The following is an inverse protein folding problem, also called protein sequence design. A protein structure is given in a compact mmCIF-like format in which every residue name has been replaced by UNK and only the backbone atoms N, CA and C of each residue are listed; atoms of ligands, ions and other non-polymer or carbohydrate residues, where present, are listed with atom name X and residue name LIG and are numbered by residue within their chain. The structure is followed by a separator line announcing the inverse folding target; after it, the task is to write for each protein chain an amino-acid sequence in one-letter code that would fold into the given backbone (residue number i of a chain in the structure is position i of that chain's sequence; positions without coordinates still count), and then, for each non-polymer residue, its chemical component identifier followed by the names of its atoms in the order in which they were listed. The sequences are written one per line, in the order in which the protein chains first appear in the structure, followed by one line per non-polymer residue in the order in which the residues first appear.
data_IF_824287169621
#
_entry.id   IF_824287169621
#
_cell.length_a   1.000
_cell.length_b   1.000
_cell.length_c   1.000
_cell.angle_alpha   90.00
_cell.angle_beta   90.00
_cell.angle_gamma   90.00
#
_symmetry.space_group_name_H-M   'P 1'
#
loop_
_entity.id
_entity.type
_entity.pdbx_description
1 polymer ?
#
# COMPACT_ATOMS: atom_id res chain seq x y z
N UNK A 1 -61.52 26.62 -35.88
CA UNK A 1 -60.24 26.78 -35.18
C UNK A 1 -59.94 25.29 -34.49
N UNK A 2 -61.09 24.71 -34.57
CA UNK A 2 -61.07 23.27 -34.24
C UNK A 2 -60.02 22.10 -35.12
N UNK A 3 -59.47 22.56 -36.24
CA UNK A 3 -59.25 21.87 -37.29
C UNK A 3 -57.50 22.23 -37.37
N UNK A 4 -57.14 23.15 -36.45
CA UNK A 4 -55.88 23.39 -36.61
C UNK A 4 -54.76 22.74 -35.42
N UNK A 5 -55.54 22.14 -34.06
CA UNK A 5 -54.99 21.50 -33.12
C UNK A 5 -55.39 20.29 -33.21
N UNK A 6 -55.92 19.64 -34.24
CA UNK A 6 -55.74 17.82 -34.48
C UNK A 6 -54.15 17.53 -35.69
N UNK A 7 -54.03 18.50 -36.08
CA UNK A 7 -52.47 18.47 -36.74
C UNK A 7 -51.07 18.64 -36.04
N UNK A 8 -51.05 18.85 -34.92
CA UNK A 8 -50.16 19.46 -33.72
C UNK A 8 -50.18 18.04 -32.86
N UNK A 9 -50.96 17.35 -32.76
CA UNK A 9 -50.78 16.30 -31.89
C UNK A 9 -50.19 14.67 -32.73
N UNK A 10 -50.41 14.94 -34.24
CA UNK A 10 -50.14 14.10 -34.53
C UNK A 10 -48.46 14.20 -35.55
N UNK A 11 -47.92 15.34 -34.93
CA UNK A 11 -46.53 15.98 -35.39
C UNK A 11 -45.86 15.28 -34.05
N UNK A 12 -45.83 15.23 -33.17
CA UNK A 12 -45.40 14.69 -31.88
C UNK A 12 -44.88 13.57 -31.31
N UNK A 13 -45.81 12.32 -32.42
CA UNK A 13 -45.39 10.68 -32.40
C UNK A 13 -44.50 10.33 -33.19
N UNK A 14 -43.78 11.03 -33.81
CA UNK A 14 -42.71 10.79 -35.07
C UNK A 14 -41.47 10.28 -34.34
N UNK A 15 -41.01 11.20 -33.50
CA UNK A 15 -40.08 10.79 -33.36
C UNK A 15 -39.37 9.87 -32.02
N UNK A 16 -39.88 8.64 -32.12
CA UNK A 16 -39.58 7.24 -31.24
C UNK A 16 -38.33 6.88 -31.89
N UNK A 17 -37.41 7.24 -32.28
CA UNK A 17 -36.14 6.40 -32.76
C UNK A 17 -36.01 4.95 -32.51
N UNK A 18 -35.80 4.48 -33.50
CA UNK A 18 -35.95 3.01 -33.54
C UNK A 18 -34.68 2.71 -33.18
N UNK A 19 -34.89 2.06 -31.93
CA UNK A 19 -33.09 1.68 -31.01
C UNK A 19 -33.24 0.39 -31.70
N UNK A 20 -32.14 -0.07 -32.27
CA UNK A 20 -31.53 -1.31 -32.67
C UNK A 20 -30.51 -1.65 -31.66
N UNK A 21 -30.73 -3.05 -31.55
CA UNK A 21 -29.79 -3.59 -30.76
C UNK A 21 -29.84 -5.23 -31.04
N UNK A 22 -28.41 -5.61 -30.83
CA UNK A 22 -28.21 -7.21 -31.30
C UNK A 22 -28.22 -8.00 -30.02
N UNK A 23 -28.66 -8.75 -29.94
CA UNK A 23 -28.30 -10.10 -28.98
C UNK A 23 -27.97 -11.29 -29.36
N UNK A 24 -26.98 -12.09 -28.81
CA UNK A 24 -26.74 -13.60 -29.76
C UNK A 24 -27.08 -14.81 -28.60
N UNK A 25 -28.22 -14.31 -28.28
CA UNK A 25 -28.82 -15.16 -27.43
C UNK A 25 -27.59 -15.85 -26.34
N UNK A 26 -28.25 -17.36 -25.19
CA UNK A 26 -27.30 -17.81 -24.43
C UNK A 26 -26.68 -18.95 -25.25
N UNK A 27 -25.37 -18.98 -25.42
CA UNK A 27 -24.56 -19.83 -26.02
C UNK A 27 -23.97 -20.75 -24.76
N UNK A 28 -23.37 -22.10 -25.02
CA UNK A 28 -23.04 -22.79 -24.34
C UNK A 28 -22.13 -24.23 -25.72
N UNK A 29 -20.66 -24.08 -25.17
CA UNK A 29 -19.85 -24.49 -26.07
C UNK A 29 -19.87 -26.27 -25.28
N UNK A 30 -19.81 -26.77 -26.62
CA UNK A 30 -19.82 -28.61 -26.42
C UNK A 30 -18.42 -28.92 -25.27
N UNK A 31 -17.74 -28.33 -25.38
CA UNK A 31 -16.26 -28.20 -24.66
C UNK A 31 -16.14 -28.47 -23.15
N UNK A 32 -17.08 -27.20 -22.81
CA UNK A 32 -17.48 -26.67 -22.16
C UNK A 32 -18.62 -26.06 -21.04
N UNK A 33 -19.59 -26.93 -21.12
CA UNK A 33 -20.60 -27.02 -20.32
C UNK A 33 -21.22 -26.38 -18.94
N UNK A 34 -20.04 -25.92 -18.36
CA UNK A 34 -20.22 -25.67 -17.04
C UNK A 34 -19.92 -24.09 -17.37
N UNK A 35 -20.35 -23.14 -18.56
CA UNK A 35 -20.52 -21.84 -18.46
C UNK A 35 -21.69 -21.84 -19.52
N UNK A 36 -22.12 -20.79 -19.37
CA UNK A 36 -23.09 -19.99 -20.94
C UNK A 36 -22.87 -18.88 -20.80
N UNK A 37 -22.77 -17.64 -21.43
CA UNK A 37 -22.53 -16.80 -21.89
C UNK A 37 -23.77 -15.79 -23.36
N UNK A 38 -24.13 -14.69 -22.94
CA UNK A 38 -25.43 -13.57 -23.24
C UNK A 38 -24.54 -12.70 -23.75
N UNK A 39 -24.38 -12.18 -24.76
CA UNK A 39 -23.65 -10.65 -25.44
C UNK A 39 -24.46 -10.14 -25.80
N UNK A 40 -25.28 -8.60 -25.11
CA UNK A 40 -26.33 -8.08 -25.78
C UNK A 40 -25.91 -6.54 -25.95
N UNK A 41 -26.04 -5.83 -26.52
CA UNK A 41 -25.76 -4.88 -27.35
C UNK A 41 -26.81 -3.77 -28.03
N UNK A 42 -26.45 -2.22 -27.83
CA UNK A 42 -27.32 -1.56 -28.37
C UNK A 42 -26.94 -0.21 -28.49
N UNK A 43 -27.04 -0.27 -29.73
CA UNK A 43 -26.36 1.28 -30.42
C UNK A 43 -26.57 2.59 -30.26
N UNK A 44 -25.68 3.19 -29.79
CA UNK A 44 -25.79 4.40 -29.82
C UNK A 44 -25.03 5.24 -30.45
N UNK A 45 -25.65 7.03 -30.63
CA UNK A 45 -24.97 7.69 -31.46
C UNK A 45 -23.39 7.65 -32.64
N UNK A 46 -22.36 7.42 -31.09
CA UNK A 46 -20.97 7.49 -31.01
C UNK A 46 -20.77 5.94 -30.52
N UNK A 47 -21.17 5.32 -30.18
CA UNK A 47 -20.60 4.09 -29.76
C UNK A 47 -21.52 2.86 -29.37
N UNK A 48 -21.36 1.60 -28.49
CA UNK A 48 -22.06 0.19 -28.49
C UNK A 48 -21.93 0.20 -27.27
N UNK A 49 -23.20 -0.04 -26.75
CA UNK A 49 -22.99 -0.16 -25.02
C UNK A 49 -23.53 -1.74 -24.89
N UNK A 50 -22.62 -2.45 -25.05
CA UNK A 50 -22.51 -4.30 -24.41
C UNK A 50 -22.79 -4.36 -23.21
N UNK A 51 -23.25 -5.54 -22.95
CA UNK A 51 -23.59 -6.59 -21.22
C UNK A 51 -23.13 -7.61 -22.05
N UNK A 52 -21.92 -8.13 -21.16
CA UNK A 52 -21.67 -9.98 -21.55
C UNK A 52 -22.00 -10.05 -20.27
N UNK A 53 -23.06 -11.19 -20.45
CA UNK A 53 -23.04 -12.15 -19.20
C UNK A 53 -22.76 -13.56 -19.11
N UNK A 54 -22.58 -13.98 -18.05
CA UNK A 54 -21.85 -15.20 -17.84
C UNK A 54 -22.14 -16.16 -16.31
N UNK A 55 -22.97 -17.03 -16.89
CA UNK A 55 -23.86 -17.79 -15.66
C UNK A 55 -22.65 -18.89 -15.65
N UNK A 56 -22.78 -19.59 -14.22
CA UNK A 56 -21.47 -20.83 -14.26
C UNK A 56 -22.17 -21.65 -13.49
N UNK A 57 -21.97 -23.08 -13.58
CA UNK A 57 -22.51 -23.99 -12.36
C UNK A 57 -21.64 -23.88 -11.28
N UNK A 58 -22.71 -24.41 -10.44
CA UNK A 58 -22.02 -24.48 -8.95
C UNK A 58 -20.75 -24.78 -8.85
N UNK A 59 -19.65 -24.04 -8.07
CA UNK A 59 -18.40 -24.49 -8.09
C UNK A 59 -17.14 -23.89 -8.99
N UNK A 60 -17.61 -23.71 -9.95
CA UNK A 60 -17.23 -22.82 -11.16
C UNK A 60 -16.96 -21.60 -11.25
N UNK A 61 -15.82 -20.49 -11.70
CA UNK A 61 -15.68 -19.68 -11.50
C UNK A 61 -14.70 -18.97 -12.79
N UNK A 62 -15.26 -17.44 -13.26
CA UNK A 62 -14.37 -17.01 -14.27
C UNK A 62 -13.58 -15.70 -13.47
N UNK A 63 -12.35 -15.43 -14.57
CA UNK A 63 -11.70 -14.39 -14.00
C UNK A 63 -11.55 -13.14 -13.86
N UNK A 64 -11.74 -11.89 -12.89
CA UNK A 64 -11.31 -10.96 -13.21
C UNK A 64 -10.25 -10.26 -14.42
N UNK A 65 -10.15 -8.80 -14.68
CA UNK A 65 -9.36 -8.39 -15.18
C UNK A 65 -7.87 -8.74 -14.98
N UNK A 66 -7.98 -8.67 -13.40
CA UNK A 66 -6.59 -9.20 -12.49
C UNK A 66 -6.73 -10.42 -12.64
N UNK A 67 -6.37 -12.01 -12.91
CA UNK A 67 -6.47 -12.47 -12.10
C UNK A 67 -5.95 -13.04 -10.13
N UNK A 68 -4.43 -12.54 -10.52
CA UNK A 68 -3.99 -12.63 -9.30
C UNK A 68 -3.11 -13.70 -9.84
N UNK A 69 -2.70 -14.67 -8.88
CA UNK A 69 -1.53 -15.60 -8.83
C UNK A 69 -1.75 -16.97 -10.11
N UNK A 70 -2.73 -17.08 -10.47
CA UNK A 70 -3.01 -17.33 -11.46
C UNK A 70 -4.84 -17.76 -12.48
N UNK A 71 -4.49 -17.96 -13.66
CA UNK A 71 -5.67 -17.67 -14.36
C UNK A 71 -5.58 -16.82 -15.67
N UNK A 72 -6.64 -16.61 -16.40
CA UNK A 72 -6.75 -16.26 -17.99
C UNK A 72 -7.73 -15.06 -17.73
N UNK A 73 -7.83 -13.45 -17.92
CA UNK A 73 -8.86 -12.41 -18.17
C UNK A 73 -9.43 -12.83 -19.57
N UNK A 74 -10.66 -12.45 -19.17
CA UNK A 74 -11.85 -12.98 -20.31
C UNK A 74 -11.23 -11.55 -21.51
N UNK A 75 -11.29 -12.13 -22.32
CA UNK A 75 -10.90 -11.28 -23.55
C UNK A 75 -11.98 -11.27 -25.04
N UNK A 76 -12.14 -10.23 -25.40
CA UNK A 76 -12.82 -10.37 -26.93
C UNK A 76 -11.78 -10.04 -27.66
N UNK A 77 -11.77 -10.73 -29.22
CA UNK A 77 -10.97 -10.44 -30.22
C UNK A 77 -12.29 -9.94 -31.29
N UNK A 78 -12.04 -8.66 -31.33
CA UNK A 78 -12.84 -8.02 -32.59
C UNK A 78 -12.43 -7.69 -33.85
N UNK A 79 -13.24 -7.28 -35.03
CA UNK A 79 -12.04 -6.94 -36.42
C UNK A 79 -11.51 -5.50 -36.02
N UNK A 80 -10.75 -5.21 -36.90
CA UNK A 80 -9.81 -4.00 -36.53
C UNK A 80 -10.75 -2.91 -37.17
N UNK A 81 -10.09 -1.90 -36.03
CA UNK A 81 -10.48 -0.31 -36.24
C UNK A 81 -12.08 -0.57 -35.03
N UNK A 82 -12.37 -1.65 -34.59
CA UNK A 82 -13.40 -1.90 -33.33
C UNK A 82 -12.05 -1.80 -31.94
N UNK A 83 -12.97 -1.30 -31.15
CA UNK A 83 -11.98 -1.59 -29.34
C UNK A 83 -12.91 -1.68 -28.36
N UNK A 84 -12.52 -2.06 -27.27
CA UNK A 84 -13.89 -1.99 -26.18
C UNK A 84 -12.86 -1.58 -25.06
N UNK A 85 -14.04 -1.01 -24.27
CA UNK A 85 -13.36 -0.73 -23.18
C UNK A 85 -14.52 -1.17 -21.90
N UNK A 86 -14.13 -2.35 -20.67
CA UNK A 86 -14.52 -3.10 -19.68
C UNK A 86 -14.79 -1.97 -18.63
N UNK A 87 -16.18 -2.47 -18.11
CA UNK A 87 -16.64 -1.59 -17.13
C UNK A 87 -17.06 -2.85 -16.05
N UNK A 88 -15.80 -3.15 -15.20
CA UNK A 88 -15.37 -4.74 -14.33
C UNK A 88 -16.16 -4.34 -13.16
N UNK A 89 -17.33 -5.15 -12.71
CA UNK A 89 -18.01 -5.04 -11.51
C UNK A 89 -16.92 -5.71 -10.15
N UNK A 90 -16.90 -5.07 -9.11
CA UNK A 90 -16.29 -5.67 -7.79
C UNK A 90 -16.28 -7.17 -7.91
N UNK A 91 -14.74 -7.71 -8.14
CA UNK A 91 -14.74 -9.34 -8.13
C UNK A 91 -14.84 -9.77 -6.62
N UNK A 92 -14.74 -11.22 -6.37
CA UNK A 92 -14.57 -12.08 -5.24
C UNK A 92 -13.22 -12.49 -5.55
N UNK A 93 -12.20 -12.70 -4.21
CA UNK A 93 -10.93 -13.81 -4.05
C UNK A 93 -11.74 -15.14 -3.34
N UNK A 94 -10.82 -16.06 -4.71
CA UNK A 94 -10.62 -16.98 -4.11
C UNK A 94 -9.47 -18.09 -4.00
N UNK A 95 -9.05 -19.00 -3.35
CA UNK A 95 -8.12 -19.90 -3.58
C UNK A 95 -8.63 -21.05 -4.38
N UNK A 96 -7.77 -20.87 -4.97
CA UNK A 96 -7.43 -22.38 -6.32
C UNK A 96 -5.74 -23.13 -6.10
N UNK A 97 -6.36 -23.68 -5.21
CA UNK A 97 -4.81 -25.15 -5.43
C UNK A 97 -4.01 -24.41 -4.26
N UNK A 98 -4.06 -23.50 -3.63
CA UNK A 98 -3.00 -22.64 -2.90
C UNK A 98 -3.12 -21.44 -3.68
N UNK A 99 -3.12 -21.48 -4.37
CA UNK A 99 -3.11 -19.69 -5.59
C UNK A 99 -4.15 -18.76 -4.97
N UNK A 100 -4.11 -17.83 -4.71
CA UNK A 100 -4.78 -16.76 -4.70
C UNK A 100 -5.54 -16.13 -5.96
N UNK A 101 -6.37 -15.77 -6.13
CA UNK A 101 -7.15 -15.14 -7.59
C UNK A 101 -8.64 -14.58 -7.32
N UNK A 102 -8.56 -13.78 -8.09
CA UNK A 102 -9.77 -12.19 -8.21
C UNK A 102 -10.51 -12.73 -9.55
N UNK A 103 -12.10 -12.85 -9.27
CA UNK A 103 -13.00 -13.53 -10.37
C UNK A 103 -14.38 -13.75 -9.66
N UNK A 104 -15.49 -13.82 -10.51
CA UNK A 104 -16.47 -14.70 -10.07
C UNK A 104 -16.95 -15.99 -10.26
N UNK A 105 -18.17 -15.84 -9.50
CA UNK A 105 -18.69 -17.16 -9.69
C UNK A 105 -19.95 -17.06 -10.15
N UNK A 106 -20.92 -17.93 -9.90
CA UNK A 106 -22.37 -17.65 -10.16
C UNK A 106 -22.81 -17.20 -11.48
N UNK A 107 -22.66 -15.89 -11.23
CA UNK A 107 -23.26 -15.01 -12.44
C UNK A 107 -22.79 -13.78 -12.47
N UNK A 108 -22.25 -13.10 -13.52
CA UNK A 108 -21.57 -12.06 -13.64
C UNK A 108 -22.41 -11.34 -14.79
N UNK A 109 -22.55 -10.64 -14.68
CA UNK A 109 -22.24 -9.24 -15.85
C UNK A 109 -21.69 -7.94 -16.17
N UNK A 110 -20.74 -8.05 -17.35
CA UNK A 110 -19.94 -6.99 -17.41
C UNK A 110 -20.59 -5.85 -18.91
N UNK A 111 -20.46 -4.84 -18.11
CA UNK A 111 -20.74 -3.78 -19.34
C UNK A 111 -19.30 -3.62 -20.01
N UNK A 112 -19.98 -3.20 -21.40
CA UNK A 112 -18.50 -2.95 -22.45
C UNK A 112 -19.45 -2.08 -23.26
N UNK A 113 -18.10 -1.06 -23.58
CA UNK A 113 -18.57 0.23 -24.54
C UNK A 113 -17.65 -0.16 -25.54
N UNK A 114 -18.23 -0.27 -26.98
CA UNK A 114 -17.59 -0.59 -28.10
C UNK A 114 -17.24 0.70 -28.95
N UNK A 115 -16.17 0.87 -29.48
CA UNK A 115 -15.95 2.11 -30.45
C UNK A 115 -15.50 1.74 -31.93
N UNK A 116 -15.95 2.51 -32.89
CA UNK A 116 -15.46 1.91 -34.01
C UNK A 116 -16.31 1.18 -34.97
N UNK A 117 -17.33 0.83 -34.21
CA UNK A 117 -18.36 -0.43 -35.04
C UNK A 117 -18.81 0.29 -36.42
N UNK A 118 -18.94 -0.31 -37.29
CA UNK A 118 -19.17 0.26 -38.21
C UNK A 118 -20.32 -0.82 -39.24
N UNK A 119 -21.29 -0.55 -39.80
CA UNK A 119 -22.04 -1.69 -40.56
C UNK A 119 -23.19 -1.79 -39.53
N UNK A 120 -23.71 -2.32 -39.85
CA UNK A 120 -25.12 -3.26 -39.48
C UNK A 120 -24.91 -4.86 -38.56
N UNK A 121 -23.73 -5.11 -38.92
CA UNK A 121 -23.38 -6.63 -38.21
C UNK A 121 -21.99 -6.43 -37.73
N UNK A 122 -21.42 -6.85 -36.03
CA UNK A 122 -20.42 -7.20 -36.11
C UNK A 122 -20.11 -8.87 -35.30
N UNK A 123 -18.90 -9.24 -36.17
CA UNK A 123 -17.93 -10.66 -35.49
C UNK A 123 -17.29 -9.82 -34.38
N UNK A 124 -16.96 -11.14 -33.48
CA UNK A 124 -16.30 -11.25 -32.35
C UNK A 124 -16.29 -12.90 -31.88
N UNK A 125 -15.18 -12.95 -31.41
CA UNK A 125 -14.86 -13.74 -30.51
C UNK A 125 -14.38 -13.83 -28.95
N UNK A 126 -15.69 -14.09 -27.87
CA UNK A 126 -15.02 -14.00 -26.53
C UNK A 126 -14.20 -15.45 -26.47
N UNK A 127 -12.87 -15.30 -25.86
CA UNK A 127 -12.05 -16.05 -24.87
C UNK A 127 -12.48 -16.18 -23.48
N UNK A 128 -12.94 -17.19 -22.73
CA UNK A 128 -13.17 -17.33 -21.38
C UNK A 128 -12.88 -18.33 -20.88
N UNK A 129 -11.89 -18.21 -20.11
CA UNK A 129 -11.43 -19.16 -18.97
C UNK A 129 -12.29 -19.35 -17.81
N UNK A 130 -12.81 -20.68 -17.84
CA UNK A 130 -13.24 -21.06 -16.50
C UNK A 130 -12.62 -22.46 -15.68
N UNK A 131 -12.67 -21.87 -14.37
CA UNK A 131 -11.89 -22.94 -13.52
C UNK A 131 -13.16 -23.58 -12.26
N UNK A 132 -12.55 -24.90 -12.64
CA UNK A 132 -12.79 -25.49 -10.78
C UNK A 132 -11.61 -26.33 -9.84
N UNK A 133 -11.18 -27.36 -10.00
CA UNK A 133 -10.34 -28.29 -10.26
C UNK A 133 -9.45 -28.01 -11.07
N UNK A 134 -9.95 -28.05 -12.56
CA UNK A 134 -9.52 -28.21 -13.77
C UNK A 134 -9.99 -26.79 -14.27
N UNK A 135 -8.66 -25.90 -14.97
CA UNK A 135 -8.82 -24.49 -15.67
C UNK A 135 -9.62 -25.00 -17.57
N UNK A 136 -10.38 -24.45 -18.33
CA UNK A 136 -10.81 -24.65 -19.39
C UNK A 136 -10.71 -23.11 -19.88
N UNK A 137 -9.67 -23.54 -20.98
CA UNK A 137 -10.16 -22.14 -21.94
C UNK A 137 -11.40 -21.93 -23.27
N UNK A 138 -12.14 -21.26 -23.47
CA UNK A 138 -12.74 -21.58 -24.11
C UNK A 138 -13.45 -20.72 -25.10
N UNK A 139 -13.67 -20.76 -26.33
CA UNK A 139 -13.88 -19.49 -27.35
C UNK A 139 -15.20 -19.61 -27.74
N UNK A 140 -15.95 -18.32 -27.64
CA UNK A 140 -17.22 -18.63 -27.84
C UNK A 140 -17.11 -17.15 -29.10
N UNK A 141 -18.10 -17.67 -29.94
CA UNK A 141 -18.30 -16.71 -31.41
C UNK A 141 -19.39 -15.97 -30.82
N UNK A 142 -18.94 -14.38 -31.27
CA UNK A 142 -19.93 -13.19 -30.89
C UNK A 142 -20.60 -12.86 -32.49
N UNK A 143 -21.81 -13.04 -32.73
CA UNK A 143 -22.80 -12.44 -33.87
C UNK A 143 -23.79 -11.36 -33.49
N UNK A 144 -23.27 -10.17 -33.85
CA UNK A 144 -24.30 -9.31 -33.68
C UNK A 144 -25.16 -8.44 -34.46
N UNK A 145 -25.76 -8.65 -34.94
CA UNK A 145 -27.07 -7.82 -36.24
C UNK A 145 -27.76 -7.13 -35.37
N UNK A 146 -27.27 -5.32 -35.60
CA UNK A 146 -28.28 -4.51 -35.32
C UNK A 146 -29.24 -4.06 -35.78
N UNK A 147 -29.75 -5.09 -36.72
CA UNK A 147 -30.87 -4.49 -37.46
C UNK A 147 -32.28 -5.00 -36.60
N UNK A 148 -32.48 -5.42 -35.58
CA UNK A 148 -33.03 -5.82 -34.56
C UNK A 148 -33.73 -5.30 -33.66
N UNK A 149 -34.48 -4.99 -33.09
CA UNK A 149 -35.28 -3.77 -32.05
C UNK A 149 -34.47 -4.72 -30.92
N UNK A 150 -34.11 -3.13 -29.82
CA UNK A 150 -33.63 -4.09 -28.48
C UNK A 150 -34.82 -4.49 -27.80
N UNK A 151 -34.22 -6.01 -26.96
CA UNK A 151 -34.64 -6.53 -25.99
C UNK A 151 -34.90 -5.09 -24.65
N UNK A 152 -36.37 -4.92 -24.77
CA UNK A 152 -37.22 -4.18 -23.33
C UNK A 152 -36.23 -4.18 -21.88
N UNK A 153 -36.00 -5.45 -22.08
CA UNK A 153 -34.93 -5.86 -20.74
C UNK A 153 -33.28 -4.90 -20.87
N UNK A 154 -32.39 -4.80 -21.36
CA UNK A 154 -31.55 -5.03 -21.83
C UNK A 154 -31.30 -3.59 -20.83
N UNK A 155 -31.91 -2.40 -21.14
CA UNK A 155 -31.25 -1.33 -20.34
C UNK A 155 -31.37 -1.35 -19.03
N UNK A 156 -32.65 -2.01 -18.22
CA UNK A 156 -32.05 -2.39 -16.92
C UNK A 156 -31.34 -3.45 -16.52
N UNK A 157 -31.04 -4.37 -17.34
CA UNK A 157 -29.78 -4.97 -17.04
C UNK A 157 -28.61 -4.56 -16.80
N UNK A 158 -28.63 -3.63 -18.08
CA UNK A 158 -27.13 -2.32 -18.03
C UNK A 158 -27.23 -1.77 -16.64
N UNK A 159 -28.03 -1.11 -16.30
CA UNK A 159 -28.11 -0.23 -15.39
C UNK A 159 -28.25 -0.71 -14.11
N UNK A 160 -28.45 -2.24 -13.62
CA UNK A 160 -28.04 -2.68 -12.52
C UNK A 160 -26.39 -3.42 -12.64
N UNK A 161 -26.33 -3.58 -13.83
CA UNK A 161 -24.60 -4.20 -14.18
C UNK A 161 -23.86 -3.29 -13.60
N UNK A 162 -23.93 -1.70 -14.35
CA UNK A 162 -23.01 -0.63 -14.04
C UNK A 162 -23.28 -0.33 -12.63
N UNK A 163 -24.26 -0.59 -11.29
CA UNK A 163 -23.90 -0.51 -10.36
C UNK A 163 -23.11 -1.23 -9.61
N UNK A 164 -22.77 -2.65 -10.18
CA UNK A 164 -21.85 -2.68 -9.14
C UNK A 164 -20.50 -2.72 -9.53
N UNK A 165 -20.07 -1.70 -10.53
CA UNK A 165 -19.08 -0.97 -10.95
C UNK A 165 -18.73 -0.34 -10.35
N UNK A 166 -16.95 -0.24 -9.53
CA UNK A 166 -16.88 0.49 -8.56
C UNK A 166 -17.06 2.04 -8.64
N UNK A 167 -17.29 2.78 -8.13
CA UNK A 167 -17.04 4.54 -8.33
C UNK A 167 -15.00 4.99 -8.51
N UNK A 168 -15.49 6.16 -8.55
CA UNK A 168 -13.51 6.91 -8.18
C UNK A 168 -13.58 7.32 -6.95
N UNK A 169 -14.79 7.33 -6.24
CA UNK A 169 -14.43 7.54 -4.61
C UNK A 169 -15.63 7.16 -4.22
N UNK A 170 -15.87 7.66 -2.34
CA UNK A 170 -16.81 7.10 -1.94
C UNK A 170 -16.43 6.21 -0.39
N UNK A 171 -15.49 5.77 -0.87
CA UNK A 171 -15.16 4.47 0.34
C UNK A 171 -13.82 4.94 1.06
N UNK A 172 -13.08 5.64 0.49
CA UNK A 172 -12.25 6.71 1.37
C UNK A 172 -11.25 7.80 0.68
N UNK A 173 -10.96 9.04 1.37
CA UNK A 173 -10.39 9.85 -0.06
C UNK A 173 -9.05 10.14 0.78
N UNK A 174 -8.39 9.75 2.02
CA UNK A 174 -7.20 10.16 2.18
C UNK A 174 -6.19 8.86 2.00
N UNK A 175 -6.15 8.06 1.15
CA UNK A 175 -5.27 6.80 0.57
C UNK A 175 -3.55 6.93 0.73
N UNK A 176 -3.31 6.53 1.38
CA UNK A 176 -1.41 5.98 1.68
C UNK A 176 -0.67 4.78 0.88
N UNK A 177 0.00 5.06 0.27
CA UNK A 177 0.46 3.24 0.06
C UNK A 177 1.94 3.73 0.14
N UNK A 178 3.11 2.41 0.69
CA UNK A 178 4.27 2.64 0.81
C UNK A 178 4.92 1.06 0.81
N UNK A 179 6.09 1.03 0.66
CA UNK A 179 6.41 -0.72 0.88
C UNK A 179 7.54 -0.43 2.43
N UNK A 180 7.19 -1.32 3.42
CA UNK A 180 7.73 -2.04 4.82
C UNK A 180 8.28 -3.27 4.75
N UNK A 181 9.75 -3.01 4.03
CA UNK A 181 10.40 -4.31 3.85
C UNK A 181 9.93 -4.89 2.64
N UNK A 182 9.36 -6.18 2.70
CA UNK A 182 8.96 -7.11 1.70
C UNK A 182 7.29 -6.68 2.03
N UNK A 183 6.84 -5.84 2.55
CA UNK A 183 5.32 -5.75 2.67
C UNK A 183 4.47 -4.32 2.06
N UNK A 184 3.71 -4.20 0.85
CA UNK A 184 3.16 -3.15 0.68
C UNK A 184 1.79 -2.76 1.60
N UNK A 185 2.09 -1.71 2.39
CA UNK A 185 1.61 -1.29 3.21
C UNK A 185 0.43 0.05 2.66
N UNK A 186 -1.04 -0.41 2.52
CA UNK A 186 -1.74 0.82 2.55
C UNK A 186 -2.24 1.27 3.63
N UNK A 187 -2.85 2.38 3.97
CA UNK A 187 -3.91 2.87 5.16
C UNK A 187 -4.62 4.24 4.20
N UNK A 188 -5.59 4.40 5.20
CA UNK A 188 -6.89 5.27 4.49
C UNK A 188 -7.78 5.58 5.71
N UNK A 189 -8.43 6.62 5.64
CA UNK A 189 -9.98 6.48 6.62
C UNK A 189 -11.64 6.54 5.45
N UNK A 190 -12.15 6.29 6.33
CA UNK A 190 -13.71 5.93 5.77
C UNK A 190 -14.41 7.41 6.29
N UNK A 191 -15.52 7.80 5.86
CA UNK A 191 -16.58 8.20 6.89
C UNK A 191 -17.91 7.45 7.40
N UNK A 192 -17.13 7.36 8.57
CA UNK A 192 -17.85 6.43 9.19
C UNK A 192 -17.18 5.50 9.40
N UNK A 193 -17.47 3.89 9.78
CA UNK A 193 -16.83 2.91 9.83
C UNK A 193 -16.30 1.91 8.91
N UNK A 194 -15.92 1.25 9.11
CA UNK A 194 -15.34 0.18 8.31
C UNK A 194 -16.04 -0.99 8.37
N UNK A 195 -16.77 -1.63 7.84
CA UNK A 195 -17.83 -2.47 7.59
C UNK A 195 -17.18 -3.89 6.31
N UNK A 196 -16.72 -4.77 6.76
CA UNK A 196 -16.00 -6.09 5.85
C UNK A 196 -14.82 -5.65 4.62
N UNK A 197 -14.22 -4.58 5.02
CA UNK A 197 -13.42 -4.28 3.65
C UNK A 197 -12.73 -5.19 3.02
N UNK A 198 -13.11 -5.03 1.91
CA UNK A 198 -11.77 -5.97 0.41
C UNK A 198 -11.37 -5.23 0.09
N UNK A 199 -10.05 -5.23 -1.12
CA UNK A 199 -9.31 -4.75 -1.43
C UNK A 199 -8.81 -5.80 -2.78
N UNK A 200 -8.68 -5.56 -3.85
CA UNK A 200 -8.63 -6.43 -5.35
C UNK A 200 -7.88 -5.76 -6.00
N UNK A 201 -6.57 -6.26 -6.65
CA UNK A 201 -5.13 -5.66 -6.98
C UNK A 201 -5.21 -5.61 -8.70
N UNK A 202 -5.00 -4.61 -9.44
CA UNK A 202 -4.59 -4.75 -10.66
C UNK A 202 -2.95 -5.32 -10.84
N UNK A 203 -2.89 -5.42 -11.97
CA UNK A 203 -1.15 -6.37 -11.84
C UNK A 203 -0.56 -4.84 -11.50
N UNK A 204 0.69 -5.13 -11.02
CA UNK A 204 1.92 -4.24 -10.73
C UNK A 204 2.52 -4.08 -11.23
N UNK A 205 3.13 -3.00 -11.37
CA UNK A 205 4.46 -2.79 -12.76
C UNK A 205 5.73 -3.41 -12.31
N UNK A 206 5.76 -4.11 -13.13
CA UNK A 206 7.49 -4.50 -13.31
C UNK A 206 7.28 -6.42 -12.73
N UNK A 207 6.23 -6.95 -13.30
CA UNK A 207 6.08 -8.61 -13.39
C UNK A 207 6.10 -8.89 -11.39
N UNK A 208 6.10 -8.15 -10.44
CA UNK A 208 5.14 -7.91 -9.00
C UNK A 208 3.96 -8.60 -8.80
N UNK A 209 3.97 -9.83 -7.82
CA UNK A 209 2.60 -10.63 -7.39
C UNK A 209 2.17 -10.08 -5.73
N UNK A 210 1.33 -9.48 -6.24
CA UNK A 210 0.46 -9.10 -4.90
C UNK A 210 0.15 -10.59 -3.97
N UNK A 211 0.42 -10.87 -2.90
CA UNK A 211 -0.39 -12.52 -2.24
C UNK A 211 -1.60 -11.69 -1.09
N UNK A 212 -1.60 -12.58 -0.43
CA UNK A 212 -2.94 -12.65 0.04
C UNK A 212 -2.83 -11.06 1.00
N UNK A 213 -4.11 -10.52 1.24
CA UNK A 213 -4.05 -9.00 1.72
C UNK A 213 -4.70 -9.35 3.13
N UNK A 214 -4.08 -9.03 4.56
CA UNK A 214 -4.20 -8.87 5.77
C UNK A 214 -4.44 -7.73 5.83
N UNK A 215 -5.80 -7.63 6.26
CA UNK A 215 -7.09 -6.09 6.39
C UNK A 215 -6.86 -6.39 7.72
N UNK A 216 -6.54 -4.95 8.67
CA UNK A 216 -7.13 -4.80 9.84
C UNK A 216 -7.80 -3.39 9.87
N UNK A 217 -8.90 -2.87 10.46
CA UNK A 217 -9.30 -1.93 11.00
C UNK A 217 -9.92 -1.82 12.56
N UNK A 218 -9.73 -0.43 12.65
CA UNK A 218 -10.46 0.06 13.78
C UNK A 218 -11.31 1.42 13.96
N UNK A 219 -12.28 1.71 13.96
CA UNK A 219 -13.28 2.37 13.92
C UNK A 219 -13.60 2.77 12.72
N UNK A 220 -12.86 4.18 12.51
CA UNK A 220 -13.02 4.88 10.44
C UNK A 220 -11.30 4.67 9.81
N UNK A 221 -10.75 4.00 10.57
CA UNK A 221 -9.34 3.70 9.85
C UNK A 221 -9.28 2.33 9.78
N UNK A 222 -8.16 2.22 8.44
CA UNK A 222 -7.91 0.68 7.57
C UNK A 222 -6.48 1.05 7.66
N UNK A 223 -6.06 -0.22 7.78
CA UNK A 223 -4.61 -1.02 7.28
C UNK A 223 -4.51 -2.05 6.81
N UNK A 224 -4.16 -2.07 5.34
CA UNK A 224 -3.56 -3.15 4.75
C UNK A 224 -2.20 -3.98 4.41
N UNK A 225 -2.06 -4.64 4.43
CA UNK A 225 -0.63 -5.15 4.73
C UNK A 225 -0.63 -6.17 3.36
N UNK A 226 0.18 -6.33 2.69
CA UNK A 226 0.01 -7.25 1.31
C UNK A 226 1.53 -7.78 1.18
N UNK A 227 2.23 -9.43 1.04
CA UNK A 227 3.22 -9.60 1.07
C UNK A 227 3.43 -9.32 -0.73
N UNK A 228 4.48 -9.22 -1.03
CA UNK A 228 4.90 -8.81 -2.44
C UNK A 228 6.05 -9.26 -2.92
N UNK A 229 5.75 -9.83 -4.08
CA UNK A 229 6.97 -10.57 -4.67
C UNK A 229 7.09 -10.83 -5.75
N UNK A 230 8.58 -10.90 -6.52
CA UNK A 230 8.58 -10.91 -8.18
C UNK A 230 8.02 -12.49 -8.34
N UNK A 231 8.38 -12.77 -9.58
CA UNK A 231 7.95 -13.83 -10.68
C UNK A 231 8.25 -15.07 -9.55
N UNK A 232 10.03 -14.83 -9.35
CA UNK A 232 10.96 -15.79 -8.14
C UNK A 232 10.21 -16.31 -7.39
N UNK A 233 9.72 -15.46 -6.70
CA UNK A 233 8.91 -15.18 -4.94
C UNK A 233 10.20 -14.11 -4.19
N UNK A 234 11.04 -13.58 -5.14
CA UNK A 234 11.69 -12.65 -4.14
C UNK A 234 11.65 -11.68 -3.95
N UNK A 235 12.26 -10.26 -2.91
CA UNK A 235 11.81 -9.13 -2.47
C UNK A 235 11.66 -8.16 -4.00
N UNK A 236 11.08 -7.74 -3.94
CA UNK A 236 10.98 -6.45 -5.52
C UNK A 236 12.16 -5.49 -4.92
N UNK A 237 12.72 -5.17 -5.86
CA UNK A 237 14.13 -4.45 -5.63
C UNK A 237 13.45 -2.94 -5.05
N UNK A 238 12.01 -2.08 -5.44
CA UNK A 238 11.34 -0.78 -5.15
C UNK A 238 10.15 -1.13 -5.68
N UNK A 239 8.88 -0.37 -4.95
CA UNK A 239 7.77 -0.11 -5.39
C UNK A 239 7.29 1.59 -5.28
N UNK A 240 8.61 2.13 -4.50
CA UNK A 240 8.69 3.51 -5.12
C UNK A 240 8.37 4.01 -6.27
N UNK A 241 7.63 4.85 -6.31
CA UNK A 241 6.98 6.12 -7.04
C UNK A 241 6.23 5.11 -8.24
N UNK A 242 6.06 3.90 -8.33
CA UNK A 242 5.41 2.24 -9.66
C UNK A 242 4.00 3.07 -8.69
N UNK A 243 2.92 2.72 -10.02
CA UNK A 243 1.79 3.13 -10.37
C UNK A 243 0.91 1.91 -9.87
N UNK A 244 0.30 2.11 -8.17
CA UNK A 244 -0.29 1.18 -8.26
C UNK A 244 -2.05 1.33 -8.10
N UNK A 245 -2.85 0.17 -9.01
CA UNK A 245 -4.18 0.67 -8.91
C UNK A 245 -4.94 -0.92 -8.23
N UNK A 246 -5.92 -0.65 -8.07
CA UNK A 246 -6.89 -1.35 -7.27
C UNK A 246 -8.37 -1.03 -6.93
N UNK A 247 -9.19 -1.96 -6.63
CA UNK A 247 -10.51 -1.62 -5.81
C UNK A 247 -10.46 -1.98 -4.56
N UNK A 248 -10.93 -0.96 -4.06
CA UNK A 248 -11.45 -0.99 -2.63
C UNK A 248 -12.83 -1.03 -2.35
N UNK A 249 -13.45 -1.73 -1.23
CA UNK A 249 -14.91 -1.54 -0.55
C UNK A 249 -14.66 -1.42 0.56
N UNK A 250 -16.33 -1.30 0.58
CA UNK A 250 -16.51 -0.92 2.80
C UNK A 250 -17.95 -1.37 2.41
N UNK A 251 -18.52 -3.04 3.00
CA UNK A 251 -19.79 -2.91 2.59
C UNK A 251 -20.25 -3.33 1.55
N UNK A 252 -21.43 -2.38 0.72
CA UNK A 252 -22.07 -2.65 -0.65
C UNK A 252 -21.35 -1.60 -1.56
N UNK A 253 -20.02 -0.73 -0.52
CA UNK A 253 -20.02 0.82 -1.50
C UNK A 253 -17.85 0.52 -1.78
N UNK A 254 -17.86 0.57 -3.32
CA UNK A 254 -16.96 0.36 -4.15
C UNK A 254 -16.43 1.41 -5.00
N UNK A 255 -14.78 1.46 -4.67
CA UNK A 255 -13.76 2.37 -4.95
C UNK A 255 -12.39 1.96 -5.96
N UNK A 256 -12.62 2.15 -7.56
CA UNK A 256 -11.62 2.02 -8.01
C UNK A 256 -10.59 3.01 -7.63
N UNK A 257 -9.27 2.85 -7.67
CA UNK A 257 -8.07 4.00 -6.79
C UNK A 257 -7.40 3.84 -7.72
N UNK A 258 -6.33 4.78 -8.16
CA UNK A 258 -4.92 4.80 -8.68
C UNK A 258 -4.16 6.01 -8.07
N UNK A 259 -2.73 4.91 -7.64
CA UNK A 259 -2.21 6.08 -6.78
C UNK A 259 -0.35 5.80 -7.09
N UNK A 260 0.44 6.54 -6.61
CA UNK A 260 1.97 6.13 -6.47
C UNK A 260 2.00 5.50 -5.09
N UNK A 261 3.38 4.61 -5.25
CA UNK A 261 3.36 4.04 -3.75
C UNK A 261 4.24 4.77 -3.79
N UNK A 262 3.89 5.83 -2.23
CA UNK A 262 4.97 6.86 -1.62
C UNK A 262 6.22 6.13 -1.02
N UNK A 263 7.69 7.07 -0.22
CA UNK A 263 8.44 6.92 0.38
C UNK A 263 7.77 6.22 1.87
N UNK A 264 9.06 4.95 2.22
CA UNK A 264 8.25 4.65 3.65
C UNK A 264 7.85 5.96 4.53
N UNK A 265 6.90 6.27 5.43
CA UNK A 265 6.58 6.99 6.58
C UNK A 265 8.18 6.85 7.51
N UNK A 266 8.52 7.52 7.54
CA UNK A 266 10.09 7.74 8.62
C UNK A 266 8.85 7.84 9.89
N UNK A 267 8.41 6.82 10.43
CA UNK A 267 8.21 6.60 11.73
C UNK A 267 8.78 7.45 12.91
N UNK A 268 8.50 8.53 13.55
CA UNK A 268 8.82 9.26 14.25
C UNK A 268 9.63 7.97 15.23
N UNK A 269 10.61 7.59 15.61
CA UNK A 269 11.22 7.33 16.39
C UNK A 269 10.36 7.21 17.95
N UNK A 270 9.18 6.69 18.00
CA UNK A 270 8.75 6.22 19.20
C UNK A 270 9.91 6.39 20.56
N UNK A 271 9.92 7.42 21.43
CA UNK A 271 10.84 7.82 22.34
C UNK A 271 10.79 5.59 23.15
N UNK A 272 12.49 4.79 22.58
CA UNK A 272 12.44 4.33 23.63
C UNK A 272 12.08 3.88 24.45
N UNK A 273 11.20 3.60 25.72
CA UNK A 273 11.20 4.38 26.59
C UNK A 273 12.07 5.26 27.63
N UNK A 274 11.93 6.29 27.39
CA UNK A 274 12.66 6.96 28.25
C UNK A 274 13.52 6.21 29.54
N UNK A 275 12.41 5.92 30.33
CA UNK A 275 12.36 4.63 31.29
C UNK A 275 13.94 3.61 31.59
N UNK A 276 13.74 2.76 30.19
CA UNK A 276 14.56 1.88 30.47
C UNK A 276 15.82 2.76 30.10
N UNK A 277 16.12 4.03 29.05
CA UNK A 277 17.51 4.49 29.02
C UNK A 277 17.92 5.02 30.19
N UNK A 278 17.35 5.39 31.13
CA UNK A 278 17.59 6.63 32.63
C UNK A 278 17.69 4.79 32.93
N UNK A 279 17.19 3.61 32.95
CA UNK A 279 17.60 2.86 33.56
C UNK A 279 19.20 1.99 33.51
N UNK A 280 19.15 2.42 32.14
CA UNK A 280 20.99 1.67 31.47
C UNK A 280 21.84 2.10 32.04
N UNK A 281 21.64 3.96 31.78
CA UNK A 281 22.67 5.04 32.27
C UNK A 281 22.62 4.89 33.42
N UNK A 282 21.80 5.12 34.69
CA UNK A 282 21.94 4.38 35.86
C UNK A 282 22.64 3.06 36.33
N UNK A 283 22.33 2.04 35.72
CA UNK A 283 23.36 0.79 36.00
C UNK A 283 24.67 0.99 35.31
N UNK A 284 25.19 1.11 33.99
CA UNK A 284 25.89 1.80 33.76
C UNK A 284 26.76 2.91 34.77
N UNK A 285 26.25 3.98 35.41
CA UNK A 285 27.08 4.70 36.34
C UNK A 285 27.32 3.96 37.73
N UNK A 286 26.52 3.07 37.96
CA UNK A 286 26.76 2.25 39.25
C UNK A 286 27.70 1.12 38.74
N UNK A 287 27.80 0.77 37.86
CA UNK A 287 28.99 -0.22 37.42
C UNK A 287 30.40 0.55 37.56
N UNK A 288 29.92 1.51 36.73
CA UNK A 288 31.33 2.52 36.52
C UNK A 288 31.95 2.69 38.27
N UNK A 289 30.92 3.34 38.78
CA UNK A 289 30.95 3.55 40.53
C UNK A 289 32.18 2.42 41.45
N UNK A 290 31.35 1.03 41.01
CA UNK A 290 31.88 -0.24 41.73
C UNK A 290 33.46 -0.48 41.40
N UNK A 291 33.67 0.39 40.10
CA UNK A 291 35.31 -0.31 39.75
C UNK A 291 35.97 0.01 40.77
N UNK A 292 36.97 -1.23 41.21
CA UNK A 292 37.97 -1.08 42.15
C UNK A 292 39.01 0.31 41.98
N UNK A 293 38.88 0.87 41.44
CA UNK A 293 39.83 1.74 41.11
C UNK A 293 38.98 3.26 41.66
N UNK A 294 37.50 3.72 42.25
CA UNK A 294 37.27 4.34 42.75
C UNK A 294 36.87 4.51 44.22
N UNK A 295 36.73 3.20 44.83
CA UNK A 295 36.96 3.15 45.78
C UNK A 295 38.03 3.04 46.82
N UNK A 296 39.23 3.10 46.68
CA UNK A 296 40.18 3.83 47.47
C UNK A 296 40.12 5.26 47.74
N UNK A 297 39.53 5.85 46.35
CA UNK A 297 39.35 7.16 46.53
C UNK A 297 38.77 7.39 47.04
N UNK A 298 37.75 7.11 47.51
CA UNK A 298 36.20 7.82 48.16
C UNK A 298 37.02 7.21 49.36
N UNK A 299 37.23 5.82 50.18
CA UNK A 299 37.53 5.35 51.14
C UNK A 299 39.04 6.31 51.83
N UNK A 300 39.70 6.63 51.45
CA UNK A 300 40.63 7.84 51.33
C UNK A 300 40.41 9.85 51.78
N UNK A 301 39.06 9.62 51.12
CA UNK A 301 38.30 11.13 51.37
C UNK A 301 37.80 10.89 52.76
N UNK A 302 36.79 9.97 52.92
CA UNK A 302 35.83 9.47 53.28
C UNK A 302 37.13 9.51 55.35
N UNK A 303 38.04 8.66 55.22
CA UNK A 303 38.81 8.76 56.31
C UNK A 303 39.23 9.99 57.08
N UNK A 304 39.99 10.89 55.54
CA UNK A 304 40.78 12.48 55.78
C UNK A 304 39.15 13.24 56.59
N UNK A 305 38.07 13.27 56.46
CA UNK A 305 36.79 14.00 57.05
C UNK A 305 36.75 13.78 58.34
N UNK A 306 36.18 11.97 58.63
CA UNK A 306 36.20 11.89 59.61
C UNK A 306 37.50 12.06 60.83
N UNK A 307 38.90 12.22 59.80
CA UNK A 307 39.70 12.25 61.04
C UNK A 307 39.96 13.50 61.53
N UNK A 308 39.35 14.66 60.74
CA UNK A 308 39.17 16.19 60.50
C UNK A 308 38.35 16.72 61.84
N UNK A 309 37.20 15.58 62.18
CA UNK A 309 35.88 16.04 62.57
C UNK A 309 36.78 15.62 63.78
N UNK A 310 37.52 14.38 64.19
CA UNK A 310 37.97 14.06 65.12
C UNK A 310 39.36 15.11 66.16
N UNK A 311 39.84 15.74 64.82
CA UNK A 311 40.71 16.50 65.61
C UNK A 311 40.02 18.19 65.83
N UNK A 312 39.52 18.05 65.12
CA UNK A 312 37.88 19.13 65.58
C UNK A 312 37.27 19.09 67.41
N UNK A 313 37.03 17.60 67.39
CA UNK A 313 36.28 17.80 68.99
C UNK A 313 37.22 17.13 69.58
N UNK A 314 38.67 17.36 69.78
CA UNK A 314 40.04 17.07 71.10
C UNK A 314 40.61 18.47 70.59
N UNK A 315 40.38 19.53 69.67
CA UNK A 315 41.10 20.95 69.94
C UNK A 315 39.77 21.99 70.89
N UNK A 316 38.84 21.40 71.00
CA UNK A 316 37.38 21.89 71.80
C UNK A 316 38.13 22.08 73.33
N UNK A 317 39.10 21.71 74.17
CA UNK A 317 38.81 21.84 75.61
C UNK A 317 40.86 22.65 75.72
N UNK A 318 41.11 23.60 74.83
CA UNK A 318 42.33 24.54 75.29
C UNK A 318 41.97 25.96 75.09
N UNK A 319 41.83 27.03 75.92
CA UNK A 319 41.63 27.91 76.69
C UNK A 319 42.37 29.12 75.71
N UNK A 320 41.54 30.22 75.84
CA UNK A 320 41.73 31.79 76.07
C UNK A 320 42.85 31.88 75.97
N UNK A 321 43.33 32.70 74.92
CA UNK A 321 44.43 33.65 75.66
C UNK A 321 44.43 35.53 74.31
N UNK A 322 43.79 36.50 74.19
CA UNK A 322 44.17 37.48 73.30
C UNK A 322 45.17 37.96 73.47
N UNK A 323 45.77 38.50 72.31
CA UNK A 323 46.60 39.57 72.04
C UNK A 323 47.67 39.06 71.06
N UNK A 324 48.00 39.57 70.07
CA UNK A 324 48.55 39.94 69.12
C UNK A 324 48.62 40.43 68.07
N UNK A 325 48.16 41.67 67.34
CA UNK A 325 48.13 42.54 66.11
C UNK A 325 49.70 42.46 65.46
N UNK A 326 49.69 42.63 64.53
CA UNK A 326 51.13 43.36 63.42
C UNK A 326 51.78 42.38 63.04
N UNK A 327 51.26 42.73 61.22
CA UNK A 327 51.35 43.62 60.34
C UNK A 327 52.90 42.89 59.14
N UNK A 328 52.64 43.60 58.15
CA UNK A 328 53.36 43.67 56.92
C UNK A 328 52.78 42.57 56.37
N UNK A 329 53.13 42.29 54.77
CA UNK A 329 53.47 43.56 54.16
C UNK A 329 54.48 42.93 53.13
N UNK A 330 53.64 43.00 51.85
CA UNK A 330 54.11 43.19 50.44
C UNK A 330 53.95 42.71 49.46
N UNK A 331 52.94 43.37 48.62
CA UNK A 331 53.55 43.61 47.06
C UNK A 331 53.77 41.98 46.32
N UNK A 332 52.65 42.10 45.49
CA UNK A 332 53.15 41.97 44.10
C UNK A 332 52.52 41.12 43.05
N UNK A 333 51.78 42.30 42.44
CA UNK A 333 51.69 42.02 41.14
C UNK A 333 51.10 40.47 40.16
N UNK A 334 49.56 41.28 39.67
CA UNK A 334 49.39 41.23 38.28
C UNK A 334 49.55 40.09 37.46
N UNK A 335 48.06 39.89 36.73
CA UNK A 335 47.34 39.67 35.69
C UNK A 335 47.70 37.98 35.11
N UNK A 336 46.30 37.35 34.48
CA UNK A 336 45.72 37.92 33.57
C UNK A 336 44.18 37.27 33.53
N UNK A 337 43.71 37.62 32.82
CA UNK A 337 42.12 36.96 32.60
C UNK A 337 42.55 35.93 31.51
N UNK A 338 42.19 34.91 31.65
CA UNK A 338 42.17 33.82 30.83
C UNK A 338 41.12 33.20 30.49
N UNK A 339 39.84 32.95 30.14
CA UNK A 339 38.78 32.47 29.28
C UNK A 339 38.24 31.37 29.04
N UNK A 340 38.57 30.55 29.66
CA UNK A 340 38.79 29.12 29.46
C UNK A 340 37.27 28.03 28.69
N UNK A 341 37.51 28.25 27.12
CA UNK A 341 36.65 28.25 26.51
C UNK A 341 36.82 26.53 26.04
N UNK A 342 35.43 26.37 26.39
CA UNK A 342 34.87 24.55 26.03
C UNK A 342 35.02 24.01 24.95
N UNK A 343 36.28 22.84 25.69
CA UNK A 343 36.71 21.47 24.50
C UNK A 343 35.71 21.22 23.81
N UNK A 344 35.65 21.41 22.46
CA UNK A 344 34.79 20.87 21.24
C UNK A 344 36.30 19.73 21.17
N UNK A 345 35.53 18.11 21.07
CA UNK A 345 36.41 17.38 20.71
C UNK A 345 36.80 17.43 19.05
N UNK A 346 38.12 17.18 19.25
CA UNK A 346 38.65 17.60 17.94
C UNK A 346 39.39 15.92 17.65
N UNK A 347 38.16 15.37 16.44
CA UNK A 347 38.94 14.21 15.66
C UNK A 347 40.48 14.68 15.20
N UNK A 348 41.52 14.28 15.73
CA UNK A 348 42.84 13.96 15.27
C UNK A 348 43.10 13.26 13.90
N UNK A 349 43.24 13.82 12.93
CA UNK A 349 43.35 12.48 11.32
C UNK A 349 44.98 12.45 11.63
N UNK A 350 44.77 11.04 11.00
CA UNK A 350 45.89 9.73 11.64
C UNK A 350 46.89 10.47 10.54
N UNK A 351 48.09 10.07 10.59
CA UNK A 351 49.13 10.95 9.97
C UNK A 351 49.21 9.37 8.68
N UNK A 352 49.30 9.90 7.40
CA UNK A 352 49.63 9.38 6.12
C UNK A 352 50.59 8.99 5.90
N UNK A 353 51.46 8.07 6.28
CA UNK A 353 52.41 7.53 5.70
C UNK A 353 52.61 7.33 4.66
N UNK A 354 53.83 8.15 3.88
CA UNK A 354 54.25 7.65 2.82
C UNK A 354 55.35 7.15 2.50
N UNK A 355 55.16 5.80 1.65
CA UNK A 355 56.85 5.22 0.95
C UNK A 355 57.60 6.28 -0.07
N UNK A 356 58.80 6.27 -0.65
CA UNK A 356 59.05 6.61 -1.55
C UNK A 356 58.61 6.20 -3.17
N UNK A 357 58.00 5.49 -3.36
CA UNK A 357 57.33 4.59 -4.20
C UNK A 357 56.01 5.62 -4.94
N UNK A 358 55.79 6.29 -4.25
CA UNK A 358 54.14 6.73 -4.67
C UNK A 358 53.01 6.09 -4.29
N UNK A 359 52.50 4.83 -3.87
CA UNK A 359 52.15 3.87 -3.79
C UNK A 359 51.19 4.07 -2.06
N UNK A 360 49.79 4.46 -2.43
CA UNK A 360 48.82 4.42 -1.51
C UNK A 360 49.25 3.59 -0.71
N UNK A 361 49.06 2.96 0.98
CA UNK A 361 48.63 1.91 1.44
C UNK A 361 47.38 1.94 2.58
N UNK A 362 45.94 1.58 1.81
CA UNK A 362 45.59 1.64 2.99
C UNK A 362 45.85 1.04 4.58
N UNK A 363 44.93 1.36 5.19
CA UNK A 363 45.12 1.11 6.96
C UNK A 363 44.29 -0.49 6.89
N UNK A 364 45.25 -1.05 7.18
CA UNK A 364 44.14 -2.67 7.59
C UNK A 364 44.04 -2.03 8.80
N UNK A 365 42.39 -2.11 9.17
CA UNK A 365 41.68 -1.90 10.54
C UNK A 365 41.77 -3.54 10.94
N UNK A 366 42.63 -4.16 11.69
CA UNK A 366 42.58 -5.08 12.65
C UNK A 366 41.27 -5.42 12.54
N UNK A 367 40.04 -6.30 12.55
CA UNK A 367 38.59 -6.25 12.74
C UNK A 367 38.63 -6.91 14.64
N UNK A 368 38.05 -6.42 15.23
CA UNK A 368 37.72 -7.65 16.00
C UNK A 368 36.64 -8.47 16.03
N UNK A 369 36.82 -9.81 16.05
CA UNK A 369 36.12 -10.97 15.60
C UNK A 369 34.92 -10.78 17.01
N UNK A 370 33.66 -10.54 16.65
CA UNK A 370 32.81 -10.75 17.77
C UNK A 370 31.80 -12.03 16.89
N UNK A 371 32.43 -13.31 17.07
CA UNK A 371 31.18 -14.24 16.98
C UNK A 371 30.32 -14.49 18.26
N UNK A 372 29.22 -14.72 18.75
CA UNK A 372 28.39 -15.44 19.02
C UNK A 372 27.22 -15.26 18.51
#
# INVERSE_FOLDING_TARGET
MVNLFRGFVFLWLSCIGIVHAADTGWQVSPQNDHARIRFQAEREQTHVKGLLTVELKPGWKTYWRSPGEGGVAPKISWPEGVTDSWSWPVPSRFDISGMTTQGYHDKVAIPITLDGVKGDTLDGTLTLSTCSNVCLLTDYPLHLDFTRPVDEGFRSEFAQAMRAVPGTSGVSADLSAWLAGDKLVITGTTDGKWDNPGIYFDPLEGDILPGEPVIKHDGNTLRVTVPVTDEWGDKPASLEGKRLSFVLTNGDRAQQTTMSVGATPVAPSAPEGTGKMVLFALLGGLILNLMPCVLPVMGMKLNSILQARHQAALSGHQRRDPHLLYAAGGNGDRAEAGRGVAGVGHSVPEPVVYRPDGRRHLPVCAEPVWRV
#
